data_IF_557039763388
#
_entry.id   IF_557039763388
#
_cell.length_a   1.000
_cell.length_b   1.000
_cell.length_c   1.000
_cell.angle_alpha   90.00
_cell.angle_beta   90.00
_cell.angle_gamma   90.00
#
_symmetry.space_group_name_H-M   'P 1'
#
loop_
_entity.id
_entity.type
_entity.pdbx_description
1 polymer ?
#
# COMPACT_ATOMS: atom_id res chain seq x y z
N UNK A 1 5.43 -23.62 -13.88
CA UNK A 1 5.34 -23.59 -12.77
C UNK A 1 4.27 -22.21 -12.22
N UNK A 2 2.95 -23.01 -11.75
CA UNK A 2 2.24 -21.62 -11.08
C UNK A 2 2.25 -20.84 -9.97
N UNK A 3 2.85 -19.72 -10.04
CA UNK A 3 3.26 -18.70 -8.69
C UNK A 3 2.77 -18.37 -8.19
N UNK A 4 0.86 -18.27 -9.00
CA UNK A 4 -0.17 -17.75 -7.84
C UNK A 4 -0.53 -18.43 -7.18
N UNK A 5 -0.83 -19.95 -7.16
CA UNK A 5 -1.59 -20.48 -6.34
C UNK A 5 -0.68 -20.77 -5.31
N UNK A 6 0.94 -20.14 -5.35
CA UNK A 6 1.30 -20.81 -3.98
C UNK A 6 1.49 -19.65 -3.37
N UNK A 7 1.39 -18.42 -3.40
CA UNK A 7 1.13 -16.62 -3.07
C UNK A 7 -0.65 -16.97 -2.22
N UNK A 8 -1.53 -17.79 -2.73
CA UNK A 8 -2.89 -17.63 -2.29
C UNK A 8 -2.57 -18.49 -0.78
N UNK A 9 -2.20 -19.21 -0.20
CA UNK A 9 -2.04 -19.58 0.92
C UNK A 9 -2.21 -18.08 2.12
N UNK A 10 -1.19 -17.19 1.54
CA UNK A 10 -0.94 -15.83 2.23
C UNK A 10 -2.13 -14.68 2.51
N UNK A 11 -2.66 -14.95 1.50
CA UNK A 11 -4.65 -14.05 2.23
C UNK A 11 -4.48 -13.79 0.62
N UNK A 12 -5.98 -12.88 1.10
CA UNK A 12 -6.61 -12.47 -0.12
C UNK A 12 -6.06 -11.62 -0.67
N UNK A 13 -6.29 -11.02 -1.86
CA UNK A 13 -5.49 -10.29 -2.62
C UNK A 13 -6.12 -9.25 -3.28
N UNK A 14 -5.59 -7.54 -3.12
CA UNK A 14 -6.01 -6.33 -3.25
C UNK A 14 -5.88 -6.08 -5.32
N UNK A 15 -4.77 -6.80 -5.39
CA UNK A 15 -3.93 -6.55 -6.68
C UNK A 15 -3.08 -8.06 -6.97
N UNK A 16 -3.15 -8.36 -8.19
CA UNK A 16 -2.42 -9.27 -8.70
C UNK A 16 -1.20 -9.50 -10.09
N UNK A 17 -0.11 -9.57 -9.97
CA UNK A 17 0.75 -8.99 -11.41
C UNK A 17 1.11 -10.76 -11.81
N UNK A 18 1.40 -10.91 -12.94
CA UNK A 18 2.27 -11.77 -13.64
C UNK A 18 3.14 -11.37 -14.95
N UNK A 19 4.22 -11.87 -14.87
CA UNK A 19 4.75 -11.80 -16.14
C UNK A 19 6.53 -12.08 -16.27
N UNK A 20 7.17 -11.41 -16.97
CA UNK A 20 9.19 -11.95 -16.85
C UNK A 20 9.52 -10.57 -16.24
N UNK A 21 10.66 -10.87 -16.47
CA UNK A 21 11.50 -9.44 -16.09
C UNK A 21 13.13 -10.13 -15.59
N UNK A 22 14.09 -9.08 -15.29
CA UNK A 22 15.27 -9.18 -14.57
C UNK A 22 15.59 -9.16 -13.74
N UNK A 23 15.90 -9.78 -12.68
CA UNK A 23 16.23 -9.54 -11.37
C UNK A 23 18.21 -8.97 -11.07
N UNK A 24 18.38 -7.91 -10.44
CA UNK A 24 19.36 -7.19 -10.37
C UNK A 24 19.70 -7.39 -8.94
N UNK A 25 21.23 -8.03 -8.88
CA UNK A 25 21.48 -8.06 -7.62
C UNK A 25 22.81 -6.99 -7.24
N UNK A 26 23.42 -6.88 -6.14
CA UNK A 26 24.17 -5.69 -5.63
C UNK A 26 25.34 -6.18 -6.51
N UNK A 27 25.78 -7.39 -6.49
CA UNK A 27 26.72 -7.07 -6.99
C UNK A 27 27.03 -7.22 -9.04
N UNK A 28 25.62 -6.67 -9.21
CA UNK A 28 26.10 -6.53 -10.42
C UNK A 28 25.29 -7.33 -11.43
N UNK A 29 25.27 -8.71 -10.85
CA UNK A 29 24.29 -9.96 -11.53
C UNK A 29 23.10 -9.70 -12.37
N UNK A 30 22.71 -10.30 -13.34
CA UNK A 30 21.53 -10.56 -14.18
C UNK A 30 20.80 -11.52 -14.04
N UNK A 31 19.50 -11.83 -12.97
CA UNK A 31 19.05 -12.86 -13.21
C UNK A 31 17.75 -12.94 -14.05
N UNK A 32 17.36 -13.22 -15.19
CA UNK A 32 16.05 -13.57 -15.87
C UNK A 32 14.82 -14.16 -14.61
N UNK A 33 13.72 -13.88 -14.44
CA UNK A 33 12.88 -14.20 -13.62
C UNK A 33 11.39 -14.19 -14.39
N UNK A 34 10.60 -15.35 -14.03
CA UNK A 34 9.31 -15.38 -14.01
C UNK A 34 8.26 -14.62 -12.84
N UNK A 35 8.15 -13.83 -12.53
CA UNK A 35 6.99 -13.36 -11.88
C UNK A 35 5.64 -13.12 -11.37
N UNK A 36 5.27 -13.34 -9.99
CA UNK A 36 4.33 -13.02 -9.56
C UNK A 36 4.14 -12.25 -8.33
N UNK A 37 3.64 -10.92 -8.99
CA UNK A 37 3.62 -10.13 -7.47
C UNK A 37 2.26 -9.78 -6.95
N UNK A 38 1.93 -9.33 -5.99
CA UNK A 38 0.11 -8.75 -5.37
C UNK A 38 0.96 -8.50 -4.09
N UNK A 39 -0.46 -7.40 -4.03
CA UNK A 39 -0.68 -6.87 -2.78
C UNK A 39 -1.93 -7.38 -2.09
N UNK A 40 -1.85 -8.23 -0.80
CA UNK A 40 -2.86 -8.43 0.11
C UNK A 40 -3.40 -7.55 0.64
N UNK A 41 -5.03 -7.64 0.85
CA UNK A 41 -5.65 -6.87 1.43
C UNK A 41 -5.26 -6.48 3.13
N UNK A 42 -4.26 -7.33 3.54
CA UNK A 42 -3.42 -6.72 4.80
C UNK A 42 -2.63 -5.36 4.73
N UNK A 43 -2.48 -5.37 3.28
CA UNK A 43 -1.42 -4.16 2.80
C UNK A 43 -0.23 -5.11 2.32
N UNK A 44 0.18 -6.06 2.54
CA UNK A 44 1.42 -6.43 2.57
C UNK A 44 1.58 -6.64 1.04
N UNK A 45 2.89 -6.42 0.90
CA UNK A 45 3.37 -6.55 -0.98
C UNK A 45 4.75 -7.80 -0.75
N UNK A 46 4.20 -8.80 -1.62
CA UNK A 46 4.51 -9.95 -2.09
C UNK A 46 4.86 -9.69 -3.55
N UNK A 47 6.43 -10.68 -3.64
CA UNK A 47 6.72 -10.92 -5.42
C UNK A 47 7.78 -11.96 -4.90
N UNK A 48 6.87 -12.92 -5.57
CA UNK A 48 7.70 -14.62 -6.02
C UNK A 48 8.44 -14.71 -7.41
N UNK A 49 9.34 -15.09 -7.38
CA UNK A 49 10.10 -15.55 -8.36
C UNK A 49 10.23 -16.69 -8.65
N UNK A 50 10.73 -17.01 -9.84
CA UNK A 50 10.80 -18.68 -11.01
C UNK A 50 11.92 -18.34 -11.46
N UNK A 51 12.82 -19.33 -11.62
CA UNK A 51 13.88 -19.10 -12.21
C UNK A 51 14.09 -20.85 -13.28
N UNK A 52 13.73 -20.80 -13.69
CA UNK A 52 13.74 -21.86 -14.32
C UNK A 52 15.20 -22.23 -15.17
N UNK A 53 15.55 -23.50 -14.97
CA UNK A 53 17.04 -24.01 -15.74
C UNK A 53 18.25 -23.17 -14.52
N UNK A 54 17.92 -22.13 -13.73
CA UNK A 54 18.99 -21.65 -12.93
C UNK A 54 18.80 -21.95 -11.57
N UNK A 55 20.20 -22.28 -10.94
CA UNK A 55 20.01 -22.57 -9.15
C UNK A 55 20.70 -21.11 -8.79
N UNK A 56 19.83 -20.38 -7.86
CA UNK A 56 20.11 -18.98 -7.19
C UNK A 56 19.83 -19.35 -5.66
N UNK A 57 21.32 -19.26 -5.07
CA UNK A 57 20.93 -19.81 -3.52
C UNK A 57 20.58 -18.28 -2.99
N UNK A 58 19.67 -18.11 -2.62
CA UNK A 58 19.21 -17.26 -2.00
C UNK A 58 19.40 -16.72 -0.30
N UNK A 59 19.53 -18.17 0.08
CA UNK A 59 19.66 -18.67 1.81
C UNK A 59 21.53 -18.00 2.07
N UNK A 60 22.39 -17.97 1.09
CA UNK A 60 23.62 -17.47 1.60
C UNK A 60 23.62 -16.26 2.58
N UNK A 61 23.91 -16.55 3.90
CA UNK A 61 24.72 -15.10 4.85
C UNK A 61 25.39 -14.11 4.19
N UNK A 62 26.50 -14.96 3.45
CA UNK A 62 27.05 -14.12 2.56
C UNK A 62 26.00 -12.86 1.82
N UNK A 63 26.69 -11.52 1.82
CA UNK A 63 26.10 -9.94 1.15
C UNK A 63 25.68 -10.44 -0.36
N UNK A 64 26.35 -11.01 -0.62
CA UNK A 64 26.51 -11.55 -2.43
C UNK A 64 25.11 -11.56 -2.93
N UNK A 65 24.12 -12.04 -2.57
CA UNK A 65 22.74 -12.34 -3.28
C UNK A 65 22.17 -11.37 -3.15
N UNK A 66 21.99 -10.35 -2.45
CA UNK A 66 21.05 -8.97 -2.12
C UNK A 66 20.64 -7.86 -3.25
N UNK A 67 18.85 -8.54 -3.83
CA UNK A 67 18.24 -8.15 -4.48
C UNK A 67 18.61 -6.59 -4.47
N UNK A 68 18.55 -6.04 -5.62
CA UNK A 68 18.78 -4.30 -5.33
C UNK A 68 17.58 -4.29 -6.17
N UNK A 69 17.33 -4.51 -7.14
CA UNK A 69 16.09 -4.07 -7.64
C UNK A 69 15.20 -5.26 -8.87
N UNK A 70 14.33 -4.87 -9.00
CA UNK A 70 13.63 -5.96 -10.07
C UNK A 70 12.98 -5.00 -11.36
N UNK A 71 13.24 -5.44 -12.14
CA UNK A 71 12.64 -4.96 -13.80
C UNK A 71 12.11 -5.62 -14.32
N UNK A 72 10.34 -5.46 -14.78
CA UNK A 72 9.67 -6.59 -15.33
C UNK A 72 8.83 -6.11 -16.49
N UNK A 73 8.41 -6.89 -17.13
CA UNK A 73 6.61 -6.46 -17.84
C UNK A 73 5.72 -7.73 -17.63
N UNK A 74 4.35 -7.28 -17.36
CA UNK A 74 3.23 -7.88 -16.81
C UNK A 74 2.99 -8.27 -18.21
N UNK A 75 1.88 -9.88 -18.17
CA UNK A 75 1.20 -10.03 -19.30
C UNK A 75 0.40 -8.91 -19.47
N UNK A 76 -0.48 -8.11 -19.78
CA UNK A 76 -1.08 -7.04 -19.57
C UNK A 76 0.11 -6.36 -20.27
N UNK A 77 1.07 -6.45 -20.38
CA UNK A 77 2.26 -5.36 -20.94
C UNK A 77 2.31 -3.93 -20.43
N UNK A 78 2.12 -3.95 -18.72
CA UNK A 78 2.85 -3.04 -18.00
C UNK A 78 4.13 -2.83 -17.48
N UNK A 79 4.38 -2.20 -17.67
CA UNK A 79 6.35 -2.04 -16.79
C UNK A 79 5.72 -2.20 -14.83
N UNK A 80 6.69 -3.22 -14.34
CA UNK A 80 6.90 -3.20 -12.61
C UNK A 80 8.08 -2.86 -12.48
N UNK A 81 8.43 -2.41 -11.71
CA UNK A 81 9.78 -1.78 -10.76
C UNK A 81 9.38 -2.47 -9.25
N UNK A 82 10.27 -3.16 -9.06
CA UNK A 82 10.32 -3.33 -7.27
C UNK A 82 11.85 -2.92 -7.23
N UNK A 83 11.96 -2.19 -5.67
CA UNK A 83 13.05 -2.15 -5.44
C UNK A 83 13.17 -2.10 -4.23
N UNK A 84 14.85 -2.39 -3.42
CA UNK A 84 15.18 -2.89 -2.55
C UNK A 84 14.34 -1.99 -1.13
N UNK A 85 14.03 -2.77 0.10
CA UNK A 85 14.77 -4.04 0.28
C UNK A 85 13.48 -5.03 -0.31
N UNK A 86 14.26 -6.28 -0.20
CA UNK A 86 13.29 -7.13 -0.24
C UNK A 86 13.69 -8.60 0.63
N UNK A 87 12.99 -8.61 1.37
CA UNK A 87 12.50 -9.32 2.67
C UNK A 87 12.49 -10.70 2.79
N UNK A 88 13.46 -11.92 2.61
CA UNK A 88 12.84 -13.00 2.29
C UNK A 88 11.55 -14.01 3.23
N UNK A 89 11.18 -14.60 2.56
CA UNK A 89 9.51 -15.08 3.43
C UNK A 89 9.95 -16.41 3.18
N UNK A 90 9.63 -17.55 4.36
CA UNK A 90 9.85 -18.47 4.56
C UNK A 90 8.71 -19.72 2.94
N UNK A 91 9.57 -19.87 1.79
CA UNK A 91 8.47 -20.24 0.67
C UNK A 91 8.68 -21.51 0.83
N UNK A 92 7.81 -22.67 0.62
CA UNK A 92 7.67 -23.89 0.02
C UNK A 92 6.70 -24.41 -0.36
N UNK A 93 7.05 -23.91 -1.39
CA UNK A 93 5.80 -23.98 -2.66
C UNK A 93 6.22 -25.67 -3.12
N UNK A 94 4.73 -26.35 -3.30
CA UNK A 94 5.17 -27.90 -4.14
C UNK A 94 5.79 -27.47 -5.47
N UNK A 95 6.61 -27.81 -5.47
CA UNK A 95 7.91 -28.21 -6.88
C UNK A 95 7.30 -29.37 -7.29
N UNK A 96 6.94 -28.91 -9.09
CA UNK A 96 6.65 -30.43 -9.78
C UNK A 96 7.98 -30.97 -9.72
N UNK A 97 8.27 -32.27 -9.91
CA UNK A 97 8.90 -33.31 -10.13
C UNK A 97 9.88 -32.71 -11.27
N UNK A 98 9.54 -32.40 -12.82
CA UNK A 98 10.17 -31.76 -13.57
C UNK A 98 10.67 -30.50 -13.95
N UNK A 99 10.43 -29.77 -12.61
CA UNK A 99 11.20 -28.61 -12.44
C UNK A 99 12.23 -28.31 -12.13
N UNK A 100 13.31 -28.00 -12.53
CA UNK A 100 14.71 -27.77 -12.29
C UNK A 100 15.15 -25.91 -12.60
N UNK A 101 14.98 -25.66 -11.29
CA UNK A 101 15.79 -24.02 -10.98
C UNK A 101 14.79 -24.21 -9.55
N UNK A 102 15.38 -22.37 -9.21
CA UNK A 102 14.67 -22.02 -7.86
C UNK A 102 13.36 -21.07 -7.98
N UNK A 103 12.68 -21.00 -7.06
CA UNK A 103 11.72 -20.73 -6.50
C UNK A 103 12.05 -19.52 -5.17
N UNK A 104 12.00 -18.31 -5.45
CA UNK A 104 11.66 -17.70 -3.69
C UNK A 104 10.66 -16.52 -3.53
N UNK A 105 10.09 -16.37 -2.69
CA UNK A 105 9.20 -15.34 -2.34
C UNK A 105 9.61 -14.43 -1.48
N UNK A 106 9.33 -12.92 -1.17
CA UNK A 106 9.63 -11.51 -0.76
C UNK A 106 8.46 -10.98 -0.21
N UNK A 107 8.94 -10.57 0.73
CA UNK A 107 8.56 -8.93 0.70
C UNK A 107 9.24 -7.74 0.14
N UNK A 108 8.16 -7.15 -0.48
CA UNK A 108 8.60 -5.56 -0.99
C UNK A 108 8.66 -4.92 -0.69
N UNK A 109 9.04 -3.80 -0.73
CA UNK A 109 8.48 -2.67 0.51
C UNK A 109 8.20 -1.87 -0.58
N UNK A 110 8.29 -1.51 -1.66
CA UNK A 110 8.03 -1.03 -2.90
C UNK A 110 7.64 -1.59 -3.80
N UNK A 111 6.01 -1.79 -4.51
CA UNK A 111 5.69 -2.21 -6.39
C UNK A 111 5.59 -1.05 -6.85
N UNK A 112 5.77 -0.34 -7.85
CA UNK A 112 5.39 0.37 -8.99
C UNK A 112 5.25 -0.89 -10.22
N UNK A 113 3.65 -0.03 -10.71
CA UNK A 113 3.35 -0.69 -11.93
C UNK A 113 2.95 0.11 -12.69
N UNK A 114 3.38 0.46 -13.86
CA UNK A 114 3.25 1.50 -15.65
C UNK A 114 2.03 1.19 -16.11
N UNK A 115 0.84 1.70 -16.28
CA UNK A 115 0.44 1.06 -17.00
C UNK A 115 0.53 1.96 -18.57
N UNK A 116 0.34 3.51 -18.21
CA UNK A 116 0.42 4.21 -19.63
C UNK A 116 1.90 5.03 -18.84
N UNK A 117 3.03 5.13 -19.58
CA UNK A 117 3.66 6.02 -19.32
C UNK A 117 3.98 7.81 -19.62
N UNK A 118 3.21 8.11 -20.47
CA UNK A 118 2.98 9.77 -20.35
C UNK A 118 1.34 9.96 -20.86
N UNK A 119 0.88 10.62 -19.24
CA UNK A 119 -0.77 11.13 -19.43
C UNK A 119 -0.19 12.45 -18.17
N UNK A 120 -1.45 13.06 -18.47
CA UNK A 120 -1.86 14.13 -17.45
C UNK A 120 -2.77 13.67 -16.30
N UNK A 121 -2.19 13.95 -14.85
CA UNK A 121 -2.44 13.25 -13.87
C UNK A 121 -3.46 14.42 -13.67
N UNK A 122 -4.87 13.95 -12.82
CA UNK A 122 -6.24 13.93 -12.29
C UNK A 122 -6.52 14.04 -11.25
N UNK A 123 -6.49 12.64 -10.32
CA UNK A 123 -6.26 12.27 -9.21
C UNK A 123 -5.46 11.53 -8.53
N UNK A 124 -5.19 11.72 -7.41
CA UNK A 124 -4.59 10.33 -6.29
C UNK A 124 -5.49 9.76 -5.37
N UNK A 125 -5.67 8.16 -5.42
CA UNK A 125 -6.67 7.13 -4.67
C UNK A 125 -6.06 6.72 -4.05
N UNK A 126 -5.82 6.37 -2.66
CA UNK A 126 -5.28 6.14 -1.85
C UNK A 126 -6.10 4.99 -0.70
N UNK A 127 -5.68 3.45 -0.83
CA UNK A 127 -6.07 2.61 0.02
C UNK A 127 -5.69 2.62 1.43
N UNK A 128 -6.66 2.49 1.82
CA UNK A 128 -6.33 2.96 3.55
C UNK A 128 -7.31 1.94 4.46
N UNK A 129 -6.31 1.40 5.52
CA UNK A 129 -6.55 0.23 6.08
C UNK A 129 -7.71 0.88 7.33
N UNK A 130 -8.66 0.25 7.70
CA UNK A 130 -9.21 -0.17 9.36
C UNK A 130 -10.53 0.99 9.94
N UNK A 131 -9.95 2.01 8.46
CA UNK A 131 -11.05 3.16 8.92
C UNK A 131 -12.66 2.35 8.85
N UNK A 132 -13.67 2.96 9.99
CA UNK A 132 -14.86 3.07 10.12
C UNK A 132 -15.38 4.31 9.45
N UNK A 133 -16.32 3.81 9.41
CA UNK A 133 -17.58 4.84 9.17
C UNK A 133 -18.44 5.19 10.27
N UNK A 134 -18.85 5.76 10.29
CA UNK A 134 -19.58 5.83 11.31
C UNK A 134 -21.75 5.50 11.38
N UNK A 135 -22.16 5.66 12.13
CA UNK A 135 -23.51 5.34 11.66
C UNK A 135 -24.26 5.71 10.74
N UNK A 136 -24.26 7.34 10.77
CA UNK A 136 -24.64 8.54 9.59
C UNK A 136 -24.04 8.39 8.42
N UNK A 137 -22.91 7.85 8.14
CA UNK A 137 -22.16 7.89 6.84
C UNK A 137 -23.03 7.33 6.30
N UNK A 138 -22.96 8.16 5.06
CA UNK A 138 -22.87 7.14 3.37
C UNK A 138 -22.11 6.71 2.85
N UNK A 139 -22.40 6.12 1.21
CA UNK A 139 -20.72 5.49 0.97
C UNK A 139 -19.71 5.96 0.80
N UNK A 140 -19.53 7.30 1.03
CA UNK A 140 -18.87 8.21 0.51
C UNK A 140 -18.49 9.20 2.15
N UNK A 141 -17.64 9.76 2.11
CA UNK A 141 -17.45 10.96 3.00
C UNK A 141 -16.64 12.60 2.38
N UNK A 142 -17.32 13.18 2.06
CA UNK A 142 -15.99 14.56 1.35
C UNK A 142 -16.02 16.17 2.39
N UNK A 143 -14.88 16.41 2.32
CA UNK A 143 -14.63 17.78 3.23
C UNK A 143 -13.16 18.16 2.31
N UNK A 144 -13.20 19.37 2.13
CA UNK A 144 -12.30 20.10 1.65
C UNK A 144 -10.98 20.98 2.62
N UNK A 145 -10.03 20.80 2.39
CA UNK A 145 -9.08 21.22 3.55
C UNK A 145 -8.81 22.73 3.46
N UNK A 146 -8.10 23.60 4.17
CA UNK A 146 -8.24 25.11 3.90
C UNK A 146 -7.41 25.27 2.58
N UNK A 147 -6.61 24.56 1.91
CA UNK A 147 -5.65 24.86 1.11
C UNK A 147 -6.68 24.77 0.00
N UNK A 148 -8.19 24.30 -0.38
CA UNK A 148 -8.98 24.33 -1.39
C UNK A 148 -8.69 22.58 -1.37
N UNK A 149 -8.04 21.76 -1.11
CA UNK A 149 -8.02 20.66 -1.38
C UNK A 149 -9.01 19.83 -1.03
N UNK A 150 -9.90 18.89 -2.63
CA UNK A 150 -10.93 18.58 -1.80
C UNK A 150 -10.71 17.04 -1.74
N UNK A 151 -11.33 16.40 -0.59
CA UNK A 151 -11.18 14.94 -0.43
C UNK A 151 -12.18 14.43 -0.46
N UNK A 152 -12.14 13.47 -0.57
CA UNK A 152 -13.23 12.18 -0.79
C UNK A 152 -12.84 11.04 -0.10
N UNK A 153 -13.65 10.31 0.86
CA UNK A 153 -13.11 9.15 1.23
C UNK A 153 -14.41 8.33 1.24
N UNK A 154 -14.16 6.90 0.18
CA UNK A 154 -15.47 6.08 -0.45
C UNK A 154 -14.94 4.96 0.63
N UNK A 155 -16.25 4.32 0.96
CA UNK A 155 -16.33 2.86 1.49
C UNK A 155 -15.80 1.74 -0.13
N UNK A 156 -14.61 0.32 0.46
CA UNK A 156 -14.44 -0.33 -0.74
C UNK A 156 -15.64 -1.46 -0.78
N UNK A 157 -15.66 -1.99 -1.98
CA UNK A 157 -16.78 -2.87 -1.94
C UNK A 157 -16.90 -3.87 -0.92
N UNK A 158 -17.84 -4.09 -0.49
CA UNK A 158 -18.07 -5.60 0.35
C UNK A 158 -17.85 -5.10 1.52
N UNK A 159 -17.57 -3.53 1.88
CA UNK A 159 -17.28 -3.34 3.11
C UNK A 159 -17.87 -3.77 4.35
N UNK A 160 -18.98 -4.26 4.42
CA UNK A 160 -19.90 -5.08 5.60
C UNK A 160 -19.13 -6.18 6.34
N UNK A 161 -18.61 -6.65 5.11
CA UNK A 161 -18.00 -8.42 5.68
C UNK A 161 -16.59 -8.09 5.62
N UNK A 162 -15.84 -7.38 4.97
CA UNK A 162 -14.65 -6.47 5.44
C UNK A 162 -13.99 -6.29 6.98
N UNK A 163 -15.69 -5.62 7.16
CA UNK A 163 -15.43 -4.89 8.78
C UNK A 163 -15.75 -5.95 9.88
N UNK A 164 -16.83 -6.77 9.06
CA UNK A 164 -17.11 -8.37 10.25
C UNK A 164 -15.92 -8.87 10.40
N UNK A 165 -15.15 -9.32 9.62
CA UNK A 165 -14.15 -10.06 9.36
C UNK A 165 -13.32 -9.55 10.44
N UNK A 166 -12.86 -8.06 9.85
CA UNK A 166 -11.70 -7.47 11.30
C UNK A 166 -12.56 -7.23 12.45
N UNK A 167 -13.78 -7.35 13.33
CA UNK A 167 -14.07 -7.85 14.25
C UNK A 167 -13.65 -9.03 14.61
N UNK A 168 -13.93 -9.52 13.45
CA UNK A 168 -13.37 -11.25 14.27
C UNK A 168 -12.25 -11.59 14.41
N UNK A 169 -11.15 -11.32 13.73
CA UNK A 169 -9.73 -11.39 13.17
C UNK A 169 -8.93 -10.58 14.32
N UNK A 170 -8.94 -9.79 14.41
CA UNK A 170 -8.72 -8.24 14.96
C UNK A 170 -7.22 -7.86 14.03
N UNK A 171 -7.48 -8.55 12.57
CA UNK A 171 -6.42 -7.91 11.51
C UNK A 171 -6.41 -6.34 11.14
N UNK A 172 -5.73 -6.84 10.23
CA UNK A 172 -5.62 -5.25 9.16
C UNK A 172 -6.54 -5.48 7.63
N UNK A 173 -7.45 -4.50 7.10
CA UNK A 173 -7.83 -4.58 5.61
C UNK A 173 -7.88 -3.59 5.06
N UNK A 174 -7.43 -3.25 4.20
CA UNK A 174 -8.03 -2.08 3.43
C UNK A 174 -9.79 -2.00 3.70
N UNK A 175 -10.01 -1.08 4.21
CA UNK A 175 -11.61 -0.78 3.86
C UNK A 175 -12.73 0.36 3.08
N UNK A 176 -11.36 1.35 2.86
CA UNK A 176 -11.71 2.38 2.45
C UNK A 176 -10.52 3.08 1.54
N UNK A 177 -11.08 3.97 0.22
CA UNK A 177 -10.19 4.45 -0.63
C UNK A 177 -10.22 5.91 -0.27
N UNK A 178 -9.06 6.75 0.15
CA UNK A 178 -9.30 8.65 -0.10
C UNK A 178 -9.00 8.91 -1.70
N UNK A 179 -9.92 9.70 -2.40
CA UNK A 179 -9.22 10.10 -3.34
C UNK A 179 -9.33 11.57 -3.04
N UNK A 180 -8.04 12.48 -3.88
CA UNK A 180 -7.45 13.81 -3.70
C UNK A 180 -7.27 14.44 -5.39
N UNK A 181 -8.04 15.29 -5.39
CA UNK A 181 -7.63 15.90 -6.80
C UNK A 181 -6.56 16.41 -7.18
N UNK A 182 -5.47 16.24 -8.21
CA UNK A 182 -4.38 17.06 -8.59
C UNK A 182 -4.31 18.28 -8.76
N UNK A 183 -5.33 19.29 -8.74
CA UNK A 183 -5.49 21.20 -8.42
C UNK A 183 -4.56 22.21 -8.69
N UNK A 184 -3.55 21.64 -7.65
CA UNK A 184 -2.89 22.83 -7.72
C UNK A 184 -1.16 22.39 -7.97
N UNK A 185 -0.91 21.74 -9.28
CA UNK A 185 0.35 21.21 -9.48
C UNK A 185 1.35 20.54 -8.44
N UNK A 186 0.47 19.69 -6.98
CA UNK A 186 1.56 19.44 -6.04
C UNK A 186 1.94 17.81 -6.43
N UNK A 187 3.04 18.21 -6.21
CA UNK A 187 3.95 16.72 -6.20
C UNK A 187 3.57 15.61 -5.55
N UNK A 188 3.62 14.37 -5.74
CA UNK A 188 3.19 13.26 -5.26
C UNK A 188 3.89 13.22 -3.69
N UNK A 189 4.85 13.90 -3.35
CA UNK A 189 5.14 14.07 -1.92
C UNK A 189 4.33 14.76 -1.31
N UNK A 190 4.11 16.05 -1.91
CA UNK A 190 3.24 16.72 -0.60
C UNK A 190 1.91 15.85 -0.40
N UNK A 191 1.28 15.59 -1.58
CA UNK A 191 -0.03 14.90 -1.59
C UNK A 191 0.03 13.74 -0.19
N UNK A 192 1.35 13.07 -0.59
CA UNK A 192 1.25 12.17 0.68
C UNK A 192 1.67 12.43 1.89
N UNK A 193 2.63 13.38 2.16
CA UNK A 193 2.00 14.63 3.20
C UNK A 193 0.98 14.76 3.91
N UNK A 194 0.46 15.14 3.39
CA UNK A 194 -1.51 15.39 3.73
C UNK A 194 -1.92 14.11 3.85
N UNK A 195 -2.05 12.96 2.90
CA UNK A 195 -2.50 11.98 3.48
C UNK A 195 -1.94 11.16 4.35
N UNK A 196 -0.40 11.45 5.29
CA UNK A 196 0.00 10.92 6.13
C UNK A 196 -0.77 11.51 7.10
N UNK A 197 -0.59 12.54 7.28
CA UNK A 197 -1.93 13.26 7.99
C UNK A 197 -2.97 13.08 8.32
N UNK A 198 -3.72 13.21 7.57
CA UNK A 198 -5.26 13.14 7.64
C UNK A 198 -5.18 11.17 8.03
N UNK A 199 -4.08 10.37 7.66
CA UNK A 199 -4.38 9.40 8.35
C UNK A 199 -3.61 8.75 9.92
N UNK A 200 -2.98 9.88 10.16
CA UNK A 200 -2.77 10.54 11.60
C UNK A 200 -4.14 10.69 12.49
N UNK A 201 -4.68 12.07 12.06
CA UNK A 201 -6.05 12.23 12.30
C UNK A 201 -7.05 11.11 12.51
N UNK A 202 -7.44 10.97 11.63
CA UNK A 202 -8.21 9.40 11.58
C UNK A 202 -7.75 8.44 12.49
N UNK A 203 -6.48 8.06 12.59
CA UNK A 203 -6.48 7.50 13.70
C UNK A 203 -6.88 7.46 15.05
N UNK A 204 -6.04 8.96 15.30
CA UNK A 204 -6.69 9.98 16.72
C UNK A 204 -8.65 9.38 16.89
N UNK A 205 -9.21 10.11 16.19
CA UNK A 205 -10.24 10.11 15.82
C UNK A 205 -11.15 8.39 16.12
N UNK A 206 -10.54 7.36 15.73
CA UNK A 206 -11.07 6.08 15.53
C UNK A 206 -10.67 5.44 16.58
N UNK A 207 -9.53 5.58 17.08
CA UNK A 207 -8.69 4.97 18.13
C UNK A 207 -8.44 3.76 17.20
N UNK A 208 -8.03 3.77 16.56
CA UNK A 208 -7.39 2.76 15.61
C UNK A 208 -6.48 3.49 14.43
N UNK A 209 -5.34 2.45 14.42
CA UNK A 209 -4.28 3.13 13.43
C UNK A 209 -4.90 2.94 12.25
N UNK A 210 -4.85 3.72 11.54
CA UNK A 210 -5.23 3.79 9.72
C UNK A 210 -3.87 4.16 9.37
N UNK A 211 -3.57 3.32 8.21
CA UNK A 211 -2.32 4.09 7.34
C UNK A 211 -2.99 3.55 5.72
N UNK A 212 -2.48 4.04 4.84
CA UNK A 212 -2.60 4.10 3.35
C UNK A 212 -1.29 2.66 2.95
N UNK A 213 -1.96 1.97 2.31
CA UNK A 213 -0.24 0.67 1.53
C UNK A 213 -0.88 0.75 0.05
N UNK A 214 -1.58 1.46 -0.64
CA UNK A 214 -1.12 2.08 -2.49
C UNK A 214 -1.62 3.14 -2.53
N UNK A 215 -1.27 3.60 -3.58
CA UNK A 215 -1.70 4.93 -4.67
C UNK A 215 -2.01 4.52 -5.63
N UNK A 216 -3.15 4.98 -6.75
CA UNK A 216 -3.44 5.11 -7.64
C UNK A 216 -2.87 6.25 -8.56
N UNK A 217 -2.72 6.60 -9.53
CA UNK A 217 -2.52 7.74 -10.07
C UNK A 217 -3.39 7.70 -11.44
N UNK A 218 -4.92 8.40 -11.43
CA UNK A 218 -5.57 8.42 -12.56
C UNK A 218 -5.52 9.48 -13.40
N UNK A 219 -5.69 9.64 -14.92
CA UNK A 219 -6.23 10.50 -15.62
C UNK A 219 -7.50 10.83 -15.75
N UNK A 220 -7.13 12.45 -16.59
CA UNK A 220 -8.49 13.19 -16.89
C UNK A 220 -9.62 12.20 -17.05
N UNK A 221 -9.62 10.61 -17.78
CA UNK A 221 -10.53 9.90 -18.89
C UNK A 221 -11.01 8.56 -17.52
N UNK A 222 -10.34 8.96 -16.14
CA UNK A 222 -10.50 7.72 -15.50
C UNK A 222 -9.49 6.31 -15.11
N UNK A 223 -8.94 6.55 -15.64
CA UNK A 223 -8.17 5.38 -16.52
C UNK A 223 -6.88 5.39 -15.10
N UNK A 224 -7.12 4.13 -14.66
CA UNK A 224 -5.45 4.10 -13.99
C UNK A 224 -4.01 3.93 -14.75
N UNK A 225 -3.45 4.97 -14.27
CA UNK A 225 -1.98 4.66 -15.36
C UNK A 225 -0.87 4.25 -14.59
N UNK A 226 -0.73 4.42 -12.97
CA UNK A 226 0.42 4.19 -12.24
C UNK A 226 -0.65 3.57 -10.97
N UNK A 227 0.33 2.55 -10.18
CA UNK A 227 -0.14 2.00 -9.02
C UNK A 227 1.58 1.63 -8.41
N UNK A 228 1.32 2.38 -7.02
CA UNK A 228 2.44 1.86 -6.05
C UNK A 228 1.78 1.45 -4.85
N UNK A 229 2.76 0.22 -4.64
CA UNK A 229 2.34 -0.38 -3.47
C UNK A 229 3.13 -0.63 -2.43
N UNK A 230 2.84 -0.10 -1.45
CA UNK A 230 3.74 0.04 0.33
C UNK A 230 3.53 -0.89 0.83
N UNK A 231 4.42 -1.48 1.69
CA UNK A 231 4.12 -2.58 2.95
C UNK A 231 4.10 -2.14 3.89
N UNK A 232 3.03 -1.51 4.34
CA UNK A 232 3.05 -0.58 5.04
C UNK A 232 1.66 -1.83 5.90
N UNK A 233 2.42 -2.42 6.57
CA UNK A 233 1.37 -3.56 7.11
C UNK A 233 1.67 -2.91 8.78
N UNK A 234 0.77 -2.76 9.76
CA UNK A 234 0.61 -2.67 11.10
C UNK A 234 0.25 -3.70 11.80
N UNK A 235 0.49 -4.29 13.26
CA UNK A 235 0.25 -5.10 14.49
C UNK A 235 -1.36 -4.75 14.56
N UNK A 236 -2.06 -5.66 14.86
CA UNK A 236 -3.37 -5.54 15.56
C UNK A 236 -3.08 -4.34 16.50
N UNK A 237 -4.19 -3.48 16.59
CA UNK A 237 -3.44 -2.23 17.74
C UNK A 237 -4.97 -2.48 18.53
N UNK A 238 -4.72 -2.12 19.76
CA UNK A 238 -6.21 -2.47 20.87
C UNK A 238 -6.08 -0.56 21.39
N UNK A 239 -7.23 0.06 20.72
CA UNK A 239 -7.40 1.29 21.71
C UNK A 239 -8.64 2.25 22.00
N UNK A 240 -8.39 2.82 22.90
CA UNK A 240 -9.74 3.81 23.51
C UNK A 240 -9.96 4.71 22.18
N UNK A 241 -11.47 4.76 21.68
CA UNK A 241 -11.80 5.75 20.87
C UNK A 241 -11.92 6.93 21.58
N UNK A 242 -11.48 8.29 20.12
CA UNK A 242 -11.54 9.40 21.03
C UNK A 242 -13.30 10.02 20.50
N UNK A 243 -13.25 9.46 19.65
CA UNK A 243 -15.07 9.66 18.74
C UNK A 243 -15.28 7.93 19.14
N UNK A 244 -16.23 8.01 19.62
CA UNK A 244 -17.70 6.77 19.55
C UNK A 244 -17.58 6.24 18.29
N UNK A 245 -17.64 5.43 17.58
CA UNK A 245 -18.55 5.20 16.17
C UNK A 245 -20.06 5.62 15.89
N UNK A 246 -20.51 5.34 17.46
CA UNK A 246 -21.65 5.63 17.49
C UNK A 246 -22.31 7.22 17.86
N UNK A 247 -20.80 7.85 17.82
CA UNK A 247 -21.31 8.84 18.06
C UNK A 247 -21.87 10.18 16.73
N UNK A 248 -22.80 11.08 16.80
CA UNK A 248 -23.48 12.08 15.90
C UNK A 248 -22.26 12.69 15.06
N UNK A 249 -21.01 13.11 15.76
CA UNK A 249 -19.95 13.94 15.28
C UNK A 249 -19.69 12.99 13.66
N UNK A 250 -19.64 13.97 12.99
CA UNK A 250 -18.78 13.41 11.39
C UNK A 250 -17.19 13.77 11.46
N UNK A 251 -16.85 12.55 11.02
CA UNK A 251 -15.45 13.04 10.82
C UNK A 251 -14.81 14.03 10.04
N UNK A 252 -15.52 14.90 9.35
CA UNK A 252 -15.06 15.78 8.49
C UNK A 252 -15.30 16.94 9.49
N UNK A 253 -16.11 16.98 10.46
CA UNK A 253 -16.26 17.98 11.20
C UNK A 253 -15.05 17.84 12.58
N UNK A 254 -14.44 16.88 12.63
CA UNK A 254 -13.67 16.43 12.65
C UNK A 254 -12.50 17.08 12.99
N UNK A 255 -12.33 16.46 11.41
CA UNK A 255 -10.64 17.08 10.68
C UNK A 255 -10.96 18.78 10.71
N UNK A 256 -11.74 19.63 10.20
CA UNK A 256 -12.46 20.94 10.65
C UNK A 256 -11.65 21.62 11.03
N UNK A 257 -11.62 20.63 12.10
CA UNK A 257 -11.77 21.36 13.67
C UNK A 257 -10.28 21.34 14.06
N UNK A 258 -9.68 20.11 13.60
CA UNK A 258 -8.20 19.70 14.25
C UNK A 258 -6.91 20.13 13.04
N UNK A 259 -7.49 19.85 11.93
CA UNK A 259 -6.21 19.32 10.72
C UNK A 259 -5.24 20.93 11.11
N UNK A 260 -5.76 22.27 10.79
CA UNK A 260 -4.96 23.29 10.99
C UNK A 260 -3.81 23.14 12.36
N UNK A 261 -4.94 23.35 13.62
CA UNK A 261 -3.99 23.08 14.63
C UNK A 261 -2.18 22.49 14.78
N UNK A 262 -2.85 20.92 14.13
CA UNK A 262 -1.86 20.04 13.91
C UNK A 262 -1.05 20.21 12.88
N UNK A 263 -1.38 20.40 11.83
CA UNK A 263 0.06 21.22 11.01
C UNK A 263 1.19 22.31 11.45
N UNK A 264 0.16 23.41 12.37
CA UNK A 264 0.92 24.31 12.85
C UNK A 264 1.72 23.69 14.22
N UNK A 265 1.17 23.18 14.56
CA UNK A 265 2.34 22.12 15.84
C UNK A 265 3.12 21.48 15.18
N UNK A 266 2.81 20.49 13.94
CA UNK A 266 3.86 20.42 13.55
C UNK A 266 4.85 21.02 12.81
N UNK A 267 4.96 21.89 12.12
CA UNK A 267 5.42 23.26 11.79
C UNK A 267 6.16 24.43 12.71
N UNK A 268 6.15 23.94 13.89
CA UNK A 268 7.17 24.39 14.66
C UNK A 268 8.36 23.32 16.09
N UNK A 269 9.76 23.47 15.56
CA UNK A 269 10.28 22.44 16.47
C UNK A 269 10.26 22.87 17.38
N UNK A 270 10.17 22.43 18.40
CA UNK A 270 10.65 22.62 19.79
C UNK A 270 11.66 23.60 19.81
N UNK A 271 11.64 24.55 20.28
CA UNK A 271 12.00 25.38 20.57
C UNK A 271 12.11 25.78 22.19
N UNK A 272 12.35 24.38 22.87
CA UNK A 272 12.14 24.41 24.32
C UNK A 272 12.91 23.47 25.12
N UNK A 273 14.49 23.20 24.69
CA UNK A 273 15.41 22.95 25.35
C UNK A 273 15.80 23.65 26.56
N UNK A 274 15.40 23.43 27.48
CA UNK A 274 16.48 23.77 28.87
C UNK A 274 16.45 25.03 28.61
N UNK A 275 16.37 26.07 29.72
CA UNK A 275 16.75 26.94 30.56
C UNK A 275 15.95 26.61 32.32
N UNK A 276 16.67 26.08 32.76
CA UNK A 276 16.82 25.74 34.52
C UNK A 276 17.99 24.97 34.88
#
# INVERSE_FOLDING_TARGET
MNLSHKVDPYGNKNFSYEGEGILFTKDGKKHKAEFYATQLETGESLIAFSFPNNYINFDDSSKELSIEKFLGTTKENWDIKAIAPFDAVFFNPEIPSDFFGTCALFHSRKIEIIKTKKYTLDKYVFGITNFKFGITSNQEQKFSLEDGIDVNIKKKNNYSDIIHNLKISKGINVTAEIAIENSNDNGFNDITKIIDDLCYLLSLARGTKIQWVYCKEINKKGDICKVKHFNHVTKPYVFLEVIDVNSTMLISEFIDKTYNNYEDSRLKPESNSLKK
#
